data_IF_990833986943
#
_entry.id   IF_990833986943
#
_cell.length_a   1.000
_cell.length_b   1.000
_cell.length_c   1.000
_cell.angle_alpha   90.00
_cell.angle_beta   90.00
_cell.angle_gamma   90.00
#
_symmetry.space_group_name_H-M   'P 1'
#
loop_
_entity.id
_entity.type
_entity.pdbx_description
1 polymer ?
#
# COMPACT_ATOMS: atom_id res chain seq x y z
N UNK A 1 15.21 -13.18 -4.91
CA UNK A 1 14.71 -12.07 -4.37
C UNK A 1 13.19 -12.50 -3.43
N UNK A 2 13.59 -12.20 -2.04
CA UNK A 2 12.51 -12.74 -1.08
C UNK A 2 11.77 -11.79 -1.30
N UNK A 3 10.81 -11.73 -1.83
CA UNK A 3 9.75 -11.09 -1.63
C UNK A 3 8.89 -10.94 -0.35
N UNK A 4 9.09 -9.94 0.39
CA UNK A 4 8.82 -10.12 2.04
C UNK A 4 7.01 -10.28 1.91
N UNK A 5 6.40 -10.58 3.09
CA UNK A 5 5.09 -10.95 3.02
C UNK A 5 4.23 -9.52 2.72
N UNK A 6 4.65 -8.35 3.00
CA UNK A 6 4.45 -6.96 2.65
C UNK A 6 4.34 -6.26 0.97
N UNK A 7 4.85 -7.33 0.18
CA UNK A 7 5.11 -6.98 -1.05
C UNK A 7 4.01 -7.81 -2.12
N UNK A 8 3.54 -8.64 -1.57
CA UNK A 8 2.78 -9.68 -2.33
C UNK A 8 0.90 -8.95 -2.01
N UNK A 9 0.77 -8.34 -0.64
CA UNK A 9 -0.08 -7.35 -0.33
C UNK A 9 -0.12 -6.00 -0.64
N UNK A 10 0.99 -5.94 -1.45
CA UNK A 10 0.59 -4.16 -2.04
C UNK A 10 0.53 -4.28 -3.40
N UNK A 11 1.11 -5.88 -3.87
CA UNK A 11 0.73 -5.89 -5.30
C UNK A 11 -0.76 -6.34 -5.49
N UNK A 12 -1.35 -6.97 -4.80
CA UNK A 12 -2.85 -7.10 -4.87
C UNK A 12 -3.35 -5.33 -4.99
N UNK A 13 -3.01 -4.94 -3.51
CA UNK A 13 -3.49 -3.36 -3.74
C UNK A 13 -4.04 -2.45 -4.79
N UNK A 14 -2.35 -2.74 -5.16
CA UNK A 14 -2.32 -2.07 -6.71
C UNK A 14 -3.01 -2.19 -7.68
N UNK A 15 -3.38 -3.20 -7.94
CA UNK A 15 -4.04 -4.62 -8.55
C UNK A 15 -5.65 -4.39 -8.22
N UNK A 16 -6.33 -4.05 -7.15
CA UNK A 16 -7.21 -3.44 -6.80
C UNK A 16 -7.86 -1.82 -7.34
N UNK A 17 -6.56 -1.17 -6.62
CA UNK A 17 -6.68 0.26 -7.41
C UNK A 17 -7.08 0.67 -8.60
N UNK A 18 -6.29 -0.60 -9.69
CA UNK A 18 -6.14 0.01 -11.27
C UNK A 18 -8.00 -0.52 -11.64
N UNK A 19 -8.51 -1.34 -10.78
CA UNK A 19 -9.99 -2.04 -11.11
C UNK A 19 -10.55 -0.66 -10.84
N UNK A 20 -10.25 0.16 -9.87
CA UNK A 20 -11.07 0.60 -8.87
C UNK A 20 -12.17 -0.03 -7.87
N UNK A 21 -11.57 -0.94 -7.44
CA UNK A 21 -12.35 -1.94 -6.29
C UNK A 21 -12.20 -1.68 -4.91
N UNK A 22 -11.04 -0.30 -4.52
CA UNK A 22 -11.10 0.28 -3.54
C UNK A 22 -11.84 0.87 -2.86
N UNK A 23 -12.09 0.72 -1.43
CA UNK A 23 -13.29 1.46 -0.79
C UNK A 23 -12.28 3.15 -0.83
N UNK A 24 -13.15 4.09 -1.45
CA UNK A 24 -12.79 5.84 -1.00
C UNK A 24 -13.38 6.01 0.25
N UNK A 25 -13.24 6.88 0.85
CA UNK A 25 -13.34 7.21 2.06
C UNK A 25 -14.60 8.62 1.69
N UNK A 26 -15.00 9.81 2.41
CA UNK A 26 -16.19 10.52 2.15
C UNK A 26 -15.37 11.71 1.54
N UNK A 27 -13.97 11.66 1.64
CA UNK A 27 -13.26 13.06 0.55
C UNK A 27 -12.62 12.05 -0.62
N UNK A 28 -13.11 10.87 -0.78
CA UNK A 28 -12.80 10.31 -2.30
C UNK A 28 -10.83 10.10 -2.07
N UNK A 29 -10.45 9.85 -0.73
CA UNK A 29 -9.12 9.08 -0.81
C UNK A 29 -9.30 7.77 -0.49
N UNK A 30 -7.96 7.31 -1.08
CA UNK A 30 -7.99 5.47 -0.87
C UNK A 30 -6.91 5.32 0.56
N UNK A 31 -6.88 4.68 1.02
CA UNK A 31 -5.88 4.69 2.39
C UNK A 31 -5.13 3.12 1.77
N UNK A 32 -3.63 3.57 2.13
CA UNK A 32 -2.37 2.88 1.72
C UNK A 32 -2.78 1.37 2.73
N UNK A 33 -2.12 0.49 2.32
CA UNK A 33 -1.98 -0.83 2.99
C UNK A 33 -0.98 -0.52 3.83
N UNK A 34 -0.98 -0.96 5.52
CA UNK A 34 -0.32 -0.54 6.49
C UNK A 34 1.44 -1.27 6.16
N UNK A 35 1.51 -1.95 5.70
CA UNK A 35 2.42 -2.87 4.85
C UNK A 35 3.80 -2.09 4.15
N UNK A 36 2.74 -1.32 3.64
CA UNK A 36 3.29 -0.34 2.89
C UNK A 36 4.13 1.23 3.63
N UNK A 37 3.67 1.19 4.59
CA UNK A 37 3.88 2.30 5.68
C UNK A 37 5.64 2.02 5.95
N UNK A 38 6.51 1.97 5.39
CA UNK A 38 7.67 2.18 5.74
C UNK A 38 7.96 2.68 7.13
N UNK A 39 8.02 2.49 8.57
CA UNK A 39 8.55 3.63 9.67
C UNK A 39 9.88 4.27 9.09
N UNK A 40 9.26 4.87 8.10
CA UNK A 40 11.05 5.67 7.51
C UNK A 40 11.01 7.02 8.19
N UNK A 41 12.05 6.41 9.29
CA UNK A 41 12.76 7.26 10.19
C UNK A 41 14.46 7.80 9.15
N UNK A 42 13.22 8.69 8.22
CA UNK A 42 14.77 9.29 6.92
C UNK A 42 15.61 10.03 7.02
N UNK A 43 16.35 9.63 8.50
CA UNK A 43 16.91 10.51 9.02
C UNK A 43 18.33 9.02 9.88
N UNK A 44 18.50 8.36 8.98
CA UNK A 44 19.77 7.35 9.07
C UNK A 44 20.40 7.27 7.64
N UNK A 45 20.79 8.03 7.26
CA UNK A 45 21.35 7.76 5.59
C UNK A 45 22.87 8.52 6.10
#
# INVERSE_FOLDING_TARGET
MRTGPGEEEFSEWLIKLGNGELPSNENDEIKLPTACISDGNLADE
#
